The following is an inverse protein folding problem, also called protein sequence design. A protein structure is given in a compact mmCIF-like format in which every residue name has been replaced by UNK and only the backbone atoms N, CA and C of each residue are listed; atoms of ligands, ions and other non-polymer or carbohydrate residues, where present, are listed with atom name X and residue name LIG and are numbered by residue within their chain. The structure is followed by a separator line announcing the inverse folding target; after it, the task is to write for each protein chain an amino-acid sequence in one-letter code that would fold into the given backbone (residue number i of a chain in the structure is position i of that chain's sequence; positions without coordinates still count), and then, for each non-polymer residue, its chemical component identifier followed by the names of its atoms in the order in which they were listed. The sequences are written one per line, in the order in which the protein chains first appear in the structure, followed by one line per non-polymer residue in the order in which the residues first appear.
data_IF_147185606576
#
_entry.id   IF_147185606576
#
_cell.length_a   1.000
_cell.length_b   1.000
_cell.length_c   1.000
_cell.angle_alpha   90.00
_cell.angle_beta   90.00
_cell.angle_gamma   90.00
#
_symmetry.space_group_name_H-M   'P 1'
#
loop_
_entity.id
_entity.type
_entity.pdbx_description
1 polymer ?
#
# COMPACT_ATOMS: atom_id res chain seq x y z
N UNK A 1 27.78 -32.62 -6.91
CA UNK A 1 26.37 -33.58 -7.68
C UNK A 1 25.38 -32.80 -7.07
N UNK A 2 24.41 -32.25 -7.25
CA UNK A 2 23.03 -31.55 -7.18
C UNK A 2 22.21 -32.97 -7.17
N UNK A 3 21.75 -33.61 -5.97
CA UNK A 3 21.13 -34.60 -5.17
C UNK A 3 19.92 -34.88 -6.32
N UNK A 4 19.26 -36.20 -6.94
CA UNK A 4 18.67 -35.85 -7.72
C UNK A 4 16.93 -35.68 -7.36
N UNK A 5 16.71 -34.49 -7.64
CA UNK A 5 15.28 -33.72 -6.89
C UNK A 5 14.40 -34.41 -7.80
N UNK A 6 13.05 -34.52 -6.60
CA UNK A 6 11.93 -35.00 -7.12
C UNK A 6 10.48 -34.39 -6.47
N UNK A 7 9.62 -33.80 -7.65
CA UNK A 7 8.54 -33.47 -6.93
C UNK A 7 7.35 -34.08 -6.10
N UNK A 8 6.95 -33.08 -5.23
CA UNK A 8 5.79 -34.00 -4.14
C UNK A 8 4.89 -33.13 -4.18
N UNK A 9 3.50 -33.29 -3.79
CA UNK A 9 2.48 -32.54 -3.48
C UNK A 9 2.14 -33.55 -2.06
N UNK A 10 1.69 -31.78 -1.33
CA UNK A 10 1.13 -32.37 0.15
C UNK A 10 -0.28 -31.06 0.16
N UNK A 11 -1.27 -31.15 1.12
CA UNK A 11 -2.03 -29.93 0.96
C UNK A 11 -1.39 -28.73 2.24
N UNK A 12 -2.14 -27.82 2.16
CA UNK A 12 -1.80 -26.60 3.25
C UNK A 12 -1.99 -27.15 4.70
N UNK A 13 -1.01 -27.20 6.15
CA UNK A 13 -1.46 -27.24 7.03
C UNK A 13 -2.87 -26.55 7.29
N UNK A 14 -3.86 -27.59 8.27
CA UNK A 14 -4.98 -27.02 8.28
C UNK A 14 -6.05 -27.76 7.05
N UNK A 15 -5.61 -28.15 6.30
CA UNK A 15 -6.75 -28.71 5.31
C UNK A 15 -7.36 -30.12 5.87
N UNK A 16 -8.93 -29.83 5.55
CA UNK A 16 -9.62 -31.20 6.06
C UNK A 16 -10.04 -31.93 4.73
N UNK A 17 -9.85 -33.39 4.65
CA UNK A 17 -10.64 -33.75 3.84
C UNK A 17 -11.93 -35.03 4.52
N UNK A 18 -13.13 -34.93 4.26
CA UNK A 18 -14.28 -35.07 4.87
C UNK A 18 -15.18 -36.04 3.75
N UNK A 19 -14.69 -37.29 4.01
CA UNK A 19 -15.38 -38.35 2.65
C UNK A 19 -17.05 -38.58 3.45
N UNK A 20 -18.25 -37.62 2.92
CA UNK A 20 -19.77 -37.77 3.34
C UNK A 20 -20.63 -38.83 2.24
N UNK A 21 -20.62 -39.91 2.21
CA UNK A 21 -20.91 -40.46 0.95
C UNK A 21 -20.48 -40.44 -0.25
N UNK A 22 -21.25 -39.93 -1.13
CA UNK A 22 -20.64 -39.70 -2.74
C UNK A 22 -19.87 -38.50 -2.94
N UNK A 23 -19.53 -37.72 -1.68
CA UNK A 23 -18.98 -36.62 -1.77
C UNK A 23 -18.21 -36.57 -0.89
N UNK A 24 -16.84 -35.70 -1.58
CA UNK A 24 -15.82 -35.86 -0.59
C UNK A 24 -15.52 -33.97 -0.86
N UNK A 25 -15.84 -33.72 0.48
CA UNK A 25 -15.36 -32.08 1.15
C UNK A 25 -13.87 -31.89 1.37
N UNK A 26 -12.95 -31.01 0.78
CA UNK A 26 -12.12 -30.46 0.88
C UNK A 26 -12.28 -28.76 1.54
N UNK A 27 -12.04 -28.83 3.01
CA UNK A 27 -11.91 -27.55 3.63
C UNK A 27 -10.68 -26.75 4.17
N UNK A 28 -10.55 -25.75 3.92
CA UNK A 28 -9.59 -25.26 4.91
C UNK A 28 -10.61 -23.32 4.58
N UNK A 29 -9.69 -22.75 5.43
CA UNK A 29 -9.80 -21.48 5.68
C UNK A 29 -9.94 -20.26 4.43
N UNK A 30 -8.87 -20.76 3.20
CA UNK A 30 -8.94 -20.10 2.20
C UNK A 30 -10.11 -20.34 0.94
N UNK A 31 -10.40 -21.59 1.34
CA UNK A 31 -11.47 -22.73 0.41
C UNK A 31 -12.18 -23.43 0.65
N UNK A 32 -13.47 -23.44 0.17
CA UNK A 32 -14.12 -24.75 0.60
C UNK A 32 -14.25 -25.65 -1.00
N UNK A 33 -14.01 -26.69 -1.32
CA UNK A 33 -14.22 -27.82 -2.58
C UNK A 33 -15.47 -28.92 -2.23
N UNK A 34 -16.40 -29.32 -3.08
CA UNK A 34 -17.05 -30.18 -2.94
C UNK A 34 -16.97 -30.78 -4.35
N UNK A 35 -16.26 -31.97 -3.80
CA UNK A 35 -16.08 -33.15 -5.15
C UNK A 35 -17.14 -34.18 -5.40
N UNK A 36 -17.31 -34.70 -6.28
CA UNK A 36 -18.70 -35.56 -6.76
C UNK A 36 -18.18 -36.32 -7.56
N UNK A 37 -18.68 -37.98 -6.96
CA UNK A 37 -17.87 -38.87 -7.78
C UNK A 37 -16.21 -39.06 -8.29
N UNK A 38 -15.79 -38.90 -6.87
CA UNK A 38 -14.46 -39.50 -6.80
C UNK A 38 -14.27 -40.89 -6.79
N UNK A 39 -13.32 -41.32 -7.47
CA UNK A 39 -13.11 -42.56 -7.06
C UNK A 39 -12.36 -43.19 -5.97
N UNK A 40 -12.45 -44.34 -5.27
CA UNK A 40 -12.10 -44.52 -3.73
C UNK A 40 -10.61 -44.62 -4.05
N UNK A 41 -9.44 -44.89 -4.78
CA UNK A 41 -8.22 -44.64 -4.97
C UNK A 41 -7.68 -43.23 -4.64
N UNK A 42 -8.53 -42.40 -5.35
CA UNK A 42 -7.89 -40.91 -5.70
C UNK A 42 -8.44 -40.28 -4.18
N UNK A 43 -9.41 -40.87 -3.74
CA UNK A 43 -10.29 -40.25 -1.78
C UNK A 43 -9.32 -40.89 -1.35
N UNK A 44 -8.55 -41.99 -1.51
CA UNK A 44 -7.44 -42.55 -0.88
C UNK A 44 -6.14 -41.14 -0.01
N UNK A 45 -5.90 -41.41 -1.75
CA UNK A 45 -4.76 -40.08 -1.81
C UNK A 45 -5.09 -38.89 -1.44
N UNK A 46 -6.03 -38.33 -1.41
CA UNK A 46 -6.36 -36.73 -1.24
C UNK A 46 -6.46 -37.10 0.14
N UNK A 47 -6.55 -38.18 1.07
CA UNK A 47 -6.53 -38.20 2.51
C UNK A 47 -5.02 -38.38 2.96
N UNK A 48 -4.08 -38.72 2.37
CA UNK A 48 -2.93 -38.61 1.79
C UNK A 48 -2.15 -37.40 1.81
N UNK A 49 -2.70 -36.67 1.02
CA UNK A 49 -2.27 -35.28 0.87
C UNK A 49 -2.15 -34.54 2.27
N UNK A 50 -3.69 -34.73 2.74
CA UNK A 50 -3.26 -33.92 4.34
C UNK A 50 -2.46 -34.36 5.27
N UNK A 51 -2.13 -35.55 5.32
CA UNK A 51 -0.77 -35.90 6.11
C UNK A 51 0.35 -35.97 5.79
N UNK A 52 0.69 -36.42 4.62
CA UNK A 52 2.10 -36.24 3.85
C UNK A 52 2.15 -35.84 2.50
N UNK A 53 3.42 -36.14 2.00
CA UNK A 53 3.82 -35.32 0.85
C UNK A 53 4.07 -36.76 -0.45
N UNK A 54 2.78 -37.19 -1.57
CA UNK A 54 2.76 -37.70 -2.44
C UNK A 54 3.11 -37.60 -3.79
N UNK A 55 4.02 -38.61 -4.31
CA UNK A 55 4.19 -38.78 -5.95
C UNK A 55 2.90 -38.68 -6.13
N UNK A 56 3.14 -37.62 -7.04
CA UNK A 56 1.75 -37.31 -8.13
C UNK A 56 1.90 -38.44 -9.41
N UNK A 57 0.84 -39.16 -9.25
CA UNK A 57 -0.04 -39.13 -11.24
C UNK A 57 -0.28 -38.42 -12.11
N UNK A 58 -0.93 -38.60 -13.35
CA UNK A 58 -1.41 -37.47 -13.81
C UNK A 58 -2.95 -37.17 -13.10
N UNK A 59 -3.52 -38.21 -13.12
CA UNK A 59 -5.28 -38.22 -12.65
C UNK A 59 -5.21 -37.61 -10.94
N UNK A 60 -4.15 -37.69 -10.22
CA UNK A 60 -3.93 -36.63 -9.15
C UNK A 60 -3.60 -35.48 -9.41
N UNK A 61 -2.71 -35.08 -10.17
CA UNK A 61 -2.17 -33.48 -11.07
C UNK A 61 -3.23 -33.03 -11.18
N UNK A 62 -4.40 -33.51 -12.02
CA UNK A 62 -5.13 -32.76 -12.64
C UNK A 62 -6.53 -32.51 -11.19
N UNK A 63 -6.78 -32.90 -10.68
CA UNK A 63 -7.59 -33.19 -9.48
C UNK A 63 -6.46 -32.01 -8.46
N UNK A 64 -5.35 -32.49 -7.92
CA UNK A 64 -4.91 -30.90 -7.49
C UNK A 64 -4.73 -29.66 -8.21
N UNK A 65 -4.37 -29.29 -9.63
CA UNK A 65 -4.75 -28.26 -10.29
C UNK A 65 -5.89 -27.46 -10.11
N UNK A 66 -7.10 -28.28 -9.80
CA UNK A 66 -8.73 -27.68 -9.17
C UNK A 66 -8.77 -27.48 -7.79
N UNK A 67 -7.39 -28.15 -6.95
CA UNK A 67 -7.58 -27.85 -5.17
C UNK A 67 -6.39 -26.85 -5.43
N UNK A 68 -5.78 -26.06 -6.35
CA UNK A 68 -4.20 -25.51 -6.88
C UNK A 68 -4.60 -24.75 -5.48
N UNK A 69 -5.28 -23.52 -4.94
CA UNK A 69 -5.31 -22.72 -3.82
C UNK A 69 -4.65 -23.56 -2.27
N UNK A 70 -5.11 -24.84 -2.14
CA UNK A 70 -4.89 -25.85 -1.26
C UNK A 70 -3.74 -26.84 -1.30
N UNK A 71 -3.02 -26.41 -2.17
CA UNK A 71 -1.72 -27.82 -2.81
C UNK A 71 -0.53 -26.80 -2.08
N UNK A 72 0.12 -27.35 -1.41
CA UNK A 72 1.84 -27.06 -1.45
C UNK A 72 2.64 -28.22 -2.31
N UNK A 73 3.28 -27.70 -3.49
CA UNK A 73 4.54 -28.13 -4.26
C UNK A 73 5.89 -28.34 -3.21
N UNK A 74 6.36 -29.50 -3.57
CA UNK A 74 7.66 -29.58 -2.83
C UNK A 74 8.43 -30.15 -4.10
N UNK A 75 9.94 -29.81 -4.08
CA UNK A 75 11.41 -30.28 -4.16
C UNK A 75 11.71 -31.20 -3.07
N UNK A 76 11.72 -32.68 -3.31
CA UNK A 76 12.64 -33.13 -1.85
C UNK A 76 13.66 -33.86 -2.72
N UNK A 77 14.59 -34.15 -1.48
CA UNK A 77 15.45 -35.01 -2.01
C UNK A 77 15.36 -36.50 -2.16
N UNK A 78 16.73 -37.69 -2.43
CA UNK A 78 16.40 -39.03 -1.85
C UNK A 78 15.93 -39.31 -1.11
N UNK A 79 16.22 -38.69 0.39
CA UNK A 79 15.88 -39.15 1.43
C UNK A 79 14.40 -38.56 1.74
N UNK A 80 13.19 -38.39 1.03
CA UNK A 80 11.90 -37.36 0.71
C UNK A 80 12.02 -36.07 2.11
N UNK A 81 13.15 -35.48 2.12
CA UNK A 81 13.70 -34.26 2.68
C UNK A 81 13.48 -33.11 2.09
N UNK A 82 12.35 -32.38 2.32
CA UNK A 82 12.12 -30.63 1.32
C UNK A 82 13.42 -30.16 1.44
N UNK A 83 13.20 -29.33 0.53
CA UNK A 83 14.52 -28.93 -0.17
C UNK A 83 13.97 -27.50 -0.57
N UNK A 84 12.78 -27.32 -1.22
CA UNK A 84 12.19 -26.19 -1.59
C UNK A 84 10.74 -26.60 -0.98
N UNK A 85 9.87 -25.81 -1.38
CA UNK A 85 8.47 -25.60 -0.99
C UNK A 85 7.77 -24.78 -1.25
N UNK A 86 6.67 -24.52 -2.12
CA UNK A 86 5.75 -23.61 -3.01
C UNK A 86 4.07 -23.51 -2.80
N UNK A 87 4.45 -22.36 -1.95
CA UNK A 87 2.58 -22.22 -1.80
C UNK A 87 1.74 -21.35 -2.70
N UNK A 88 0.60 -21.23 -3.35
CA UNK A 88 0.03 -20.99 -3.54
C UNK A 88 -0.43 -19.39 -2.72
N UNK A 89 -0.54 -18.26 -3.27
CA UNK A 89 -1.08 -16.89 -2.19
C UNK A 89 -2.82 -16.37 -2.45
N UNK A 90 -3.08 -17.64 -3.37
CA UNK A 90 -4.68 -16.64 -4.17
C UNK A 90 -5.41 -17.70 -4.82
N UNK A 91 -6.58 -17.65 -4.48
CA UNK A 91 -7.36 -18.93 -5.49
C UNK A 91 -7.02 -19.11 -6.46
N UNK A 92 -6.65 -18.27 -7.58
CA UNK A 92 -6.51 -18.48 -8.68
C UNK A 92 -5.01 -18.64 -9.55
N UNK A 93 -3.96 -18.34 -8.26
CA UNK A 93 -2.81 -18.91 -8.15
C UNK A 93 -2.72 -20.09 -9.00
N UNK A 94 -1.51 -20.70 -10.28
CA UNK A 94 -1.40 -21.23 -11.04
C UNK A 94 -0.06 -21.94 -10.38
N UNK A 95 0.99 -22.91 -10.32
CA UNK A 95 2.07 -23.20 -10.37
C UNK A 95 2.11 -24.29 -11.17
N UNK A 96 3.15 -24.57 -12.06
CA UNK A 96 3.37 -25.39 -13.32
C UNK A 96 5.04 -25.16 -13.55
N UNK A 97 5.86 -25.63 -12.90
CA UNK A 97 6.84 -25.76 -13.16
C UNK A 97 7.13 -26.54 -14.49
N UNK A 98 7.97 -26.16 -15.45
CA UNK A 98 8.11 -26.99 -16.85
C UNK A 98 9.82 -26.94 -17.02
N UNK A 99 10.58 -28.02 -17.46
CA UNK A 99 11.93 -27.80 -17.27
C UNK A 99 12.05 -26.98 -18.83
N UNK A 100 13.50 -26.35 -18.12
CA UNK A 100 13.84 -25.10 -19.10
C UNK A 100 14.28 -26.07 -20.20
N UNK A 101 14.52 -24.92 -21.60
CA UNK A 101 15.06 -25.68 -23.17
C UNK A 101 17.13 -26.26 -22.46
N UNK A 102 17.21 -26.73 -23.23
CA UNK A 102 18.72 -26.90 -23.13
C UNK A 102 19.76 -25.75 -23.90
N UNK A 103 20.36 -25.41 -23.31
CA UNK A 103 21.44 -23.72 -23.02
C UNK A 103 20.87 -22.67 -23.10
N UNK A 104 19.65 -22.71 -22.30
CA UNK A 104 18.85 -21.64 -21.28
C UNK A 104 20.04 -21.15 -20.43
N UNK A 105 20.28 -20.01 -20.46
CA UNK A 105 21.02 -19.12 -19.28
C UNK A 105 19.92 -18.60 -18.17
N UNK A 106 19.99 -18.55 -16.96
CA UNK A 106 19.15 -18.08 -15.94
C UNK A 106 19.80 -17.37 -14.57
N UNK A 107 18.99 -15.76 -14.50
CA UNK A 107 19.69 -15.44 -13.75
C UNK A 107 18.59 -14.31 -12.69
N UNK A 108 18.82 -14.20 -11.16
CA UNK A 108 18.03 -14.02 -10.37
C UNK A 108 17.15 -12.94 -10.96
N UNK A 109 15.34 -12.17 -11.19
CA UNK A 109 14.88 -10.95 -11.36
C UNK A 109 14.70 -10.09 -10.44
N UNK A 110 14.99 -8.70 -10.96
CA UNK A 110 15.54 -7.83 -9.80
C UNK A 110 13.77 -7.52 -9.33
N UNK A 111 12.66 -8.04 -9.57
CA UNK A 111 11.66 -8.49 -8.75
C UNK A 111 11.60 -9.46 -7.72
N UNK A 112 12.42 -10.31 -8.08
CA UNK A 112 12.90 -11.08 -6.48
C UNK A 112 13.18 -10.86 -5.17
N UNK A 113 12.31 -10.84 -3.83
CA UNK A 113 12.79 -10.32 -2.76
C UNK A 113 12.71 -11.71 -2.04
N UNK A 114 13.15 -11.11 -0.78
CA UNK A 114 13.32 -12.20 0.36
C UNK A 114 12.92 -11.53 1.88
N UNK A 115 12.41 -12.19 2.78
CA UNK A 115 12.21 -11.59 3.46
C UNK A 115 11.41 -12.72 4.56
N UNK A 116 11.41 -12.50 5.86
CA UNK A 116 11.34 -13.37 7.41
C UNK A 116 9.59 -13.69 7.56
N UNK A 117 9.13 -14.51 7.35
CA UNK A 117 8.04 -14.64 7.47
C UNK A 117 7.30 -15.94 8.32
N UNK A 118 6.83 -15.73 9.33
CA UNK A 118 5.95 -17.14 10.48
C UNK A 118 7.47 -18.06 10.72
N UNK A 119 8.84 -17.13 11.00
CA UNK A 119 9.48 -17.95 11.77
C UNK A 119 10.91 -18.38 10.36
N UNK A 120 10.02 -18.18 9.18
CA UNK A 120 11.18 -18.91 7.94
C UNK A 120 11.57 -17.68 7.20
N UNK A 121 12.25 -17.84 6.40
CA UNK A 121 12.71 -16.70 5.34
C UNK A 121 11.91 -17.36 3.97
N UNK A 122 11.24 -16.22 3.48
CA UNK A 122 10.29 -16.60 2.20
C UNK A 122 11.04 -15.97 0.99
N UNK A 123 10.85 -16.54 -0.57
CA UNK A 123 10.94 -15.64 -1.50
C UNK A 123 9.54 -15.62 -2.31
N UNK A 124 9.50 -14.45 -2.58
CA UNK A 124 8.50 -13.57 -3.08
C UNK A 124 8.53 -12.63 -4.66
N UNK A 125 7.96 -12.66 -5.35
CA UNK A 125 7.73 -11.46 -6.55
C UNK A 125 6.33 -10.89 -6.65
N UNK A 126 6.41 -9.77 -7.34
CA UNK A 126 5.10 -9.12 -7.80
C UNK A 126 4.79 -9.91 -8.88
N UNK A 127 5.57 -10.30 -9.94
CA UNK A 127 5.18 -10.93 -11.01
C UNK A 127 4.34 -12.54 -10.73
N UNK A 128 4.29 -13.14 -9.60
CA UNK A 128 3.49 -14.07 -9.47
C UNK A 128 2.86 -14.39 -7.99
N UNK A 129 2.02 -15.04 -7.88
CA UNK A 129 0.65 -15.50 -7.15
C UNK A 129 1.06 -16.70 -5.78
N UNK A 130 2.71 -17.09 -6.07
CA UNK A 130 2.97 -18.08 -5.17
C UNK A 130 4.50 -17.54 -4.53
N UNK A 131 4.62 -18.18 -3.14
CA UNK A 131 5.62 -17.87 -2.28
C UNK A 131 6.64 -19.34 -2.36
N UNK A 132 7.61 -18.86 -2.04
CA UNK A 132 8.83 -20.37 -1.73
C UNK A 132 9.14 -19.87 -0.41
N UNK A 133 9.65 -21.08 -0.17
CA UNK A 133 10.37 -21.33 1.09
C UNK A 133 11.09 -22.31 0.90
N UNK A 134 12.78 -21.98 1.23
CA UNK A 134 14.08 -23.11 0.96
C UNK A 134 14.25 -23.43 2.22
N UNK A 135 13.86 -24.72 2.45
CA UNK A 135 14.31 -25.76 3.95
C UNK A 135 15.45 -26.34 4.03
N UNK A 136 16.89 -25.30 3.46
CA UNK A 136 17.99 -25.57 3.72
C UNK A 136 19.45 -24.74 3.60
N UNK A 137 20.32 -24.52 4.01
CA UNK A 137 20.98 -22.89 3.66
C UNK A 137 21.90 -23.63 2.38
N UNK A 138 21.76 -24.20 1.59
CA UNK A 138 22.04 -24.62 0.30
C UNK A 138 21.66 -23.97 -0.60
N UNK A 139 20.04 -23.44 -0.22
CA UNK A 139 19.04 -22.75 -1.16
C UNK A 139 19.51 -21.06 -1.27
N UNK A 140 20.35 -20.65 -0.31
CA UNK A 140 20.77 -19.43 -0.72
C UNK A 140 22.12 -19.67 -0.96
N UNK A 141 22.80 -20.69 -1.03
CA UNK A 141 24.33 -20.27 -1.88
C UNK A 141 23.63 -20.51 -3.65
N UNK A 142 22.72 -21.38 -3.67
CA UNK A 142 22.03 -21.37 -4.75
C UNK A 142 21.63 -19.96 -5.26
N UNK A 143 20.57 -19.33 -4.92
CA UNK A 143 20.29 -18.28 -4.84
C UNK A 143 20.99 -17.09 -5.47
N UNK A 144 22.60 -16.79 -4.50
CA UNK A 144 23.78 -16.12 -4.85
C UNK A 144 24.25 -16.38 -6.11
N UNK A 145 24.19 -17.79 -6.42
CA UNK A 145 25.13 -18.05 -7.90
C UNK A 145 24.18 -17.99 -9.07
N UNK A 146 23.14 -16.98 -8.77
CA UNK A 146 21.90 -16.50 -9.93
C UNK A 146 22.38 -15.04 -10.27
N UNK A 147 22.76 -14.52 -9.41
CA UNK A 147 22.96 -13.00 -9.50
C UNK A 147 23.62 -12.53 -10.49
N UNK A 148 24.59 -13.18 -11.14
CA UNK A 148 25.45 -12.65 -12.40
C UNK A 148 25.02 -13.71 -13.67
N UNK A 149 23.94 -14.27 -13.77
CA UNK A 149 23.97 -15.72 -14.35
C UNK A 149 24.68 -16.65 -14.89
N UNK A 150 23.87 -18.02 -15.04
CA UNK A 150 24.39 -19.40 -15.15
C UNK A 150 23.91 -20.21 -15.94
N UNK A 151 24.20 -20.97 -16.52
CA UNK A 151 23.34 -21.97 -17.29
C UNK A 151 22.59 -22.42 -16.72
N UNK A 152 21.40 -22.98 -16.67
CA UNK A 152 20.16 -23.59 -16.65
C UNK A 152 19.93 -24.96 -15.87
N UNK A 153 20.11 -25.33 -14.60
CA UNK A 153 20.32 -26.87 -14.56
C UNK A 153 19.23 -27.46 -13.08
N UNK A 154 18.27 -28.53 -13.68
CA UNK A 154 17.43 -28.76 -13.42
C UNK A 154 15.92 -28.87 -12.45
N UNK A 155 15.33 -29.22 -11.93
CA UNK A 155 14.15 -28.90 -11.65
C UNK A 155 13.82 -26.98 -10.63
N UNK A 156 15.16 -26.77 -9.90
CA UNK A 156 15.10 -25.77 -9.32
C UNK A 156 14.77 -25.24 -9.69
N UNK A 157 15.31 -24.90 -11.28
CA UNK A 157 15.37 -23.45 -11.85
C UNK A 157 14.06 -23.75 -12.56
N UNK A 158 13.13 -24.54 -13.14
CA UNK A 158 11.56 -24.81 -13.33
C UNK A 158 11.04 -24.22 -12.34
N UNK A 159 10.78 -24.63 -11.10
CA UNK A 159 10.29 -24.31 -9.76
C UNK A 159 10.48 -22.89 -9.71
N UNK A 160 11.55 -22.05 -9.43
CA UNK A 160 12.04 -20.79 -9.77
C UNK A 160 11.50 -20.21 -10.64
N UNK A 161 11.67 -20.02 -11.99
CA UNK A 161 11.06 -19.74 -13.19
C UNK A 161 9.56 -19.68 -13.07
N UNK A 162 8.82 -20.86 -12.83
CA UNK A 162 7.39 -20.67 -12.83
C UNK A 162 6.90 -19.79 -11.54
N UNK A 163 7.68 -19.81 -10.71
CA UNK A 163 7.48 -18.32 -9.21
C UNK A 163 8.13 -17.02 -10.02
N UNK A 164 8.08 -17.15 -11.05
CA UNK A 164 8.53 -15.40 -11.44
C UNK A 164 10.04 -14.79 -10.72
N UNK A 165 10.71 -15.85 -10.56
CA UNK A 165 11.80 -15.19 -9.77
C UNK A 165 12.97 -15.20 -10.77
N UNK A 166 13.17 -15.74 -12.08
CA UNK A 166 13.70 -16.05 -12.48
C UNK A 166 13.65 -14.90 -13.94
N UNK A 167 14.84 -14.83 -14.68
CA UNK A 167 14.92 -13.61 -15.93
C UNK A 167 15.63 -15.41 -16.73
N UNK A 168 15.44 -15.35 -18.44
CA UNK A 168 15.79 -16.22 -19.16
C UNK A 168 17.22 -15.52 -19.79
N UNK A 169 17.67 -16.07 -20.61
CA UNK A 169 18.29 -15.67 -21.63
C UNK A 169 18.49 -17.14 -22.28
N UNK A 170 17.64 -17.47 -23.57
CA UNK A 170 17.44 -18.17 -24.62
C UNK A 170 18.51 -17.81 -25.80
N UNK A 171 19.94 -16.86 -25.77
CA UNK A 171 20.70 -16.75 -26.68
C UNK A 171 20.73 -15.59 -27.07
N UNK A 172 20.05 -14.17 -27.14
CA UNK A 172 19.91 -12.90 -27.61
C UNK A 172 20.03 -12.13 -26.42
N UNK A 173 20.95 -12.46 -24.72
CA UNK A 173 21.15 -11.79 -23.97
C UNK A 173 19.99 -11.90 -23.03
N UNK A 174 20.14 -11.69 -21.83
CA UNK A 174 18.93 -11.14 -20.84
C UNK A 174 18.15 -10.06 -21.02
N UNK A 175 17.20 -10.27 -21.24
CA UNK A 175 16.22 -9.32 -22.08
C UNK A 175 15.03 -9.26 -21.38
N UNK A 176 14.96 -7.88 -20.52
CA UNK A 176 13.19 -7.61 -19.47
C UNK A 176 12.40 -6.91 -21.07
N UNK A 177 11.12 -7.36 -20.78
CA UNK A 177 10.38 -6.94 -21.45
C UNK A 177 9.74 -5.38 -21.28
N UNK A 178 9.73 -4.61 -21.87
CA UNK A 178 9.68 -3.19 -22.03
C UNK A 178 8.73 -2.37 -20.94
N UNK A 179 7.76 -3.29 -21.17
CA UNK A 179 6.16 -3.17 -20.37
C UNK A 179 6.85 -2.91 -18.53
N UNK A 180 8.15 -4.08 -18.54
CA UNK A 180 8.18 -4.50 -16.83
C UNK A 180 9.20 -3.67 -16.67
N UNK A 181 10.22 -2.97 -17.86
CA UNK A 181 11.21 -1.63 -17.41
C UNK A 181 10.94 -0.18 -17.15
N UNK A 182 9.43 0.03 -17.18
CA UNK A 182 9.02 0.87 -16.62
C UNK A 182 8.01 0.67 -15.58
N UNK A 183 8.44 -0.41 -14.57
CA UNK A 183 7.84 -0.75 -13.24
C UNK A 183 9.42 -0.61 -12.42
N UNK A 184 9.06 0.35 -11.59
CA UNK A 184 10.17 0.34 -10.18
C UNK A 184 9.39 -0.71 -9.09
N UNK A 185 10.69 -1.46 -8.29
CA UNK A 185 10.34 -2.39 -7.95
C UNK A 185 9.35 -2.34 -6.62
N UNK A 186 9.48 -1.66 -6.24
CA UNK A 186 8.79 -1.21 -4.73
C UNK A 186 7.18 -0.61 -5.26
N UNK A 187 6.86 0.09 -6.47
CA UNK A 187 5.54 0.09 -7.51
C UNK A 187 4.87 -0.93 -7.63
N UNK A 188 5.38 -1.62 -8.31
CA UNK A 188 4.71 -2.97 -8.92
C UNK A 188 4.51 -3.85 -7.23
N UNK A 189 5.15 -3.85 -6.42
CA UNK A 189 5.34 -4.68 -5.32
C UNK A 189 4.29 -4.07 -4.81
N UNK A 190 3.76 -2.94 -4.42
CA UNK A 190 2.78 -2.05 -3.42
C UNK A 190 1.65 -2.21 -4.16
N UNK A 191 1.43 -2.20 -5.40
CA UNK A 191 0.74 -2.19 -6.40
C UNK A 191 -0.25 -3.68 -6.49
N UNK A 192 0.78 -4.58 -6.53
CA UNK A 192 0.30 -6.46 -6.60
C UNK A 192 -0.38 -6.75 -4.56
N UNK A 193 0.30 -6.13 -3.94
CA UNK A 193 -0.30 -6.15 -2.70
C UNK A 193 -1.48 -5.96 -2.04
N UNK A 194 -1.53 -4.63 -2.58
CA UNK A 194 -2.70 -3.58 -1.78
C UNK A 194 -3.86 -3.72 -2.61
N UNK A 195 -4.32 -4.79 -3.36
CA UNK A 195 -5.61 -5.45 -4.45
C UNK A 195 -5.77 -6.65 -4.31
N UNK A 196 -6.95 -6.70 -4.29
CA UNK A 196 -7.43 -7.99 -3.67
C UNK A 196 -7.33 -9.08 -4.95
N UNK A 197 -6.68 -10.16 -4.99
CA UNK A 197 -6.42 -11.43 -5.62
C UNK A 197 -5.16 -11.91 -6.03
N UNK A 198 -4.02 -10.75 -5.65
CA UNK A 198 -2.85 -11.08 -5.60
C UNK A 198 -2.39 -11.58 -4.35
N UNK A 199 -2.88 -11.83 -2.90
CA UNK A 199 -2.31 -12.65 -1.94
C UNK A 199 -3.60 -13.18 -1.55
N UNK A 200 -3.54 -14.64 -0.48
CA UNK A 200 -4.14 -14.90 0.22
C UNK A 200 -4.08 -14.99 2.04
N UNK A 201 -3.51 -13.76 2.49
CA UNK A 201 -3.77 -13.16 3.75
C UNK A 201 -4.72 -12.05 3.39
N UNK A 202 -5.67 -11.93 4.62
CA UNK A 202 -7.04 -11.44 4.97
C UNK A 202 -6.47 -9.98 4.28
N UNK A 203 -7.75 -9.78 3.42
CA UNK A 203 -8.15 -7.95 2.95
C UNK A 203 -9.19 -7.49 3.50
N UNK A 204 -8.54 -6.17 3.20
CA UNK A 204 -10.20 -5.25 3.37
C UNK A 204 -9.99 -4.83 5.58
N UNK A 205 -11.29 -4.85 5.71
CA UNK A 205 -11.45 -4.30 6.58
C UNK A 205 -11.65 -5.56 7.98
N UNK A 206 -10.65 -5.86 8.03
CA UNK A 206 -10.16 -6.80 8.96
C UNK A 206 -10.11 -7.00 10.65
N UNK A 207 -9.91 -5.58 10.72
CA UNK A 207 -9.90 -5.16 12.04
C UNK A 207 -8.80 -5.81 13.06
N UNK A 208 -7.36 -6.29 12.33
CA UNK A 208 -6.55 -6.86 12.64
C UNK A 208 -6.27 -7.08 14.03
N UNK A 209 -6.02 -5.44 14.84
CA UNK A 209 -5.74 -5.50 16.63
C UNK A 209 -6.82 -5.22 17.32
N UNK A 210 -7.80 -5.82 16.42
CA UNK A 210 -9.21 -5.60 17.28
C UNK A 210 -8.94 -6.25 18.76
N UNK A 211 -9.00 -5.65 19.85
CA UNK A 211 -8.76 -6.20 21.16
C UNK A 211 -7.60 -6.18 21.87
N UNK A 212 -6.47 -5.88 21.00
CA UNK A 212 -5.19 -6.12 21.66
C UNK A 212 -4.28 -4.54 21.75
N UNK A 213 -4.65 -4.16 20.44
CA UNK A 213 -4.17 -2.33 20.63
C UNK A 213 -5.77 -1.40 20.23
N UNK A 214 -5.66 -0.27 21.11
CA UNK A 214 -6.85 0.59 21.54
C UNK A 214 -6.68 1.03 19.91
N UNK A 215 -8.17 2.09 19.35
CA UNK A 215 -7.87 2.44 18.14
C UNK A 215 -7.34 3.82 18.49
N UNK A 216 -6.62 4.31 17.38
CA UNK A 216 -6.74 6.07 17.78
C UNK A 216 -7.51 6.58 17.40
N UNK A 217 -7.73 7.64 18.43
CA UNK A 217 -8.99 8.94 18.26
C UNK A 217 -9.00 9.33 16.96
N UNK A 218 -10.16 10.15 16.60
CA UNK A 218 -10.83 10.57 15.06
C UNK A 218 -9.89 11.70 14.93
N UNK A 219 -9.76 12.55 16.43
CA UNK A 219 -9.19 13.81 15.87
C UNK A 219 -8.25 13.81 17.01
N UNK A 220 -6.87 14.58 16.45
CA UNK A 220 -5.21 14.28 16.96
C UNK A 220 -5.39 15.79 18.27
N UNK A 221 -4.89 15.04 19.15
CA UNK A 221 -4.90 16.07 20.18
C UNK A 221 -3.82 17.35 19.82
N UNK A 222 -4.37 18.51 19.16
CA UNK A 222 -2.80 19.31 19.22
C UNK A 222 -1.65 19.43 19.94
N UNK A 223 -0.72 20.05 19.36
CA UNK A 223 0.50 19.70 20.08
C UNK A 223 0.43 20.95 20.70
N UNK A 224 1.34 21.34 21.75
CA UNK A 224 1.28 21.85 23.45
C UNK A 224 1.87 23.46 22.14
N UNK A 225 1.59 24.40 22.40
CA UNK A 225 2.15 25.86 21.56
C UNK A 225 1.13 26.65 21.62
N UNK A 226 1.56 28.35 20.62
CA UNK A 226 0.74 29.38 20.90
C UNK A 226 -0.83 29.01 19.90
N UNK A 227 -1.89 28.98 20.24
CA UNK A 227 -3.26 29.02 19.35
C UNK A 227 -3.46 29.97 18.98
N UNK A 228 -4.01 29.63 17.80
CA UNK A 228 -4.77 31.67 17.25
C UNK A 228 -5.85 30.58 16.85
N UNK A 229 -7.05 31.11 17.66
CA UNK A 229 -8.62 30.93 16.87
C UNK A 229 -8.69 31.36 15.34
N UNK A 230 -9.41 30.58 14.24
CA UNK A 230 -9.71 31.02 13.21
C UNK A 230 -11.42 31.55 13.67
N UNK A 231 -11.75 32.47 12.21
CA UNK A 231 -12.91 32.83 12.30
C UNK A 231 -13.75 31.94 10.85
N UNK A 232 -14.94 31.42 11.88
CA UNK A 232 -15.45 30.33 10.95
C UNK A 232 -16.32 31.25 10.03
N UNK A 233 -16.25 30.87 8.92
CA UNK A 233 -17.32 31.39 7.72
C UNK A 233 -18.91 31.35 7.64
N UNK A 234 -19.48 32.60 7.18
CA UNK A 234 -20.98 32.45 7.49
C UNK A 234 -21.15 31.99 5.77
N UNK A 235 -21.44 30.34 5.94
CA UNK A 235 -21.94 29.57 4.67
C UNK A 235 -22.92 30.25 3.89
N UNK A 236 -24.26 30.95 4.47
CA UNK A 236 -25.30 31.55 3.68
C UNK A 236 -24.07 32.50 2.56
N UNK A 237 -23.94 33.48 3.21
CA UNK A 237 -23.22 33.99 2.40
C UNK A 237 -21.79 33.79 1.50
N UNK A 238 -21.53 32.56 1.76
CA UNK A 238 -20.06 31.67 0.96
C UNK A 238 -21.25 31.10 -0.39
N UNK A 239 -22.21 30.77 -0.18
CA UNK A 239 -22.86 30.46 -1.04
C UNK A 239 -23.47 31.14 -1.60
N UNK A 240 -23.83 32.66 -1.59
CA UNK A 240 -24.13 33.08 -2.09
C UNK A 240 -23.43 34.11 -3.59
N UNK A 241 -21.88 33.58 -2.97
CA UNK A 241 -21.06 34.67 -3.31
C UNK A 241 -19.95 33.25 -4.42
N UNK A 242 -20.29 31.97 -4.12
CA UNK A 242 -19.04 30.80 -4.77
C UNK A 242 -19.80 31.07 -6.56
N UNK A 243 -19.05 30.72 -7.44
CA UNK A 243 -18.80 30.44 -8.85
C UNK A 243 -20.24 28.88 -9.08
N UNK A 244 -20.65 29.05 -9.77
CA UNK A 244 -21.29 27.97 -10.38
C UNK A 244 -20.29 26.60 -9.99
N UNK A 245 -20.65 25.24 -9.84
CA UNK A 245 -19.79 24.20 -9.27
C UNK A 245 -19.44 23.87 -10.64
N UNK A 246 -20.17 23.79 -11.83
CA UNK A 246 -19.54 23.75 -13.33
C UNK A 246 -18.29 24.39 -13.87
N UNK A 247 -18.40 25.89 -13.59
CA UNK A 247 -17.17 27.08 -14.10
C UNK A 247 -16.23 26.89 -12.40
N UNK A 248 -16.52 26.58 -11.50
CA UNK A 248 -15.20 26.04 -10.44
C UNK A 248 -13.98 24.39 -11.19
N UNK A 249 -15.19 23.81 -11.65
CA UNK A 249 -14.51 22.45 -12.19
C UNK A 249 -13.82 22.75 -13.37
N UNK A 250 -14.24 23.89 -14.27
CA UNK A 250 -13.55 24.18 -15.67
C UNK A 250 -12.63 24.72 -15.60
N UNK A 251 -12.83 26.06 -14.72
CA UNK A 251 -11.66 26.60 -14.28
C UNK A 251 -10.71 26.10 -13.48
N UNK A 252 -10.68 25.02 -12.28
CA UNK A 252 -9.84 24.35 -11.81
C UNK A 252 -8.18 24.01 -12.59
N UNK A 253 -7.19 24.65 -12.55
CA UNK A 253 -5.87 24.56 -12.81
C UNK A 253 -5.34 24.52 -11.43
N UNK A 254 -4.05 24.04 -11.83
CA UNK A 254 -1.96 24.37 -11.30
C UNK A 254 -2.12 25.50 -11.27
N UNK A 255 -1.66 26.21 -10.34
CA UNK A 255 -1.26 27.89 -11.03
C UNK A 255 0.25 28.07 -9.86
N UNK A 256 1.22 28.29 -10.74
CA UNK A 256 2.28 28.12 -10.12
C UNK A 256 3.13 29.56 -10.42
N UNK A 257 2.27 30.99 -10.44
CA UNK A 257 2.61 32.32 -10.15
C UNK A 257 1.45 32.96 -9.02
N UNK A 258 2.12 33.78 -8.24
CA UNK A 258 1.37 34.25 -7.12
C UNK A 258 1.96 35.55 -7.02
N UNK A 259 0.48 36.53 -7.16
CA UNK A 259 0.05 37.86 -6.89
C UNK A 259 1.09 38.20 -5.80
N UNK A 260 1.08 39.57 -6.14
CA UNK A 260 1.84 40.53 -5.13
C UNK A 260 2.12 40.29 -3.49
N UNK A 261 0.12 40.56 -2.96
CA UNK A 261 -0.29 41.08 -2.09
C UNK A 261 -1.03 39.54 -1.32
N UNK A 262 -0.20 39.12 -0.21
CA UNK A 262 -0.01 37.92 0.23
C UNK A 262 -1.97 37.77 0.52
N UNK A 263 -1.65 36.44 1.11
CA UNK A 263 -3.21 35.51 1.77
C UNK A 263 -3.32 36.81 2.79
N UNK A 264 -5.00 36.89 2.92
CA UNK A 264 -5.31 37.08 4.48
C UNK A 264 -5.74 36.28 5.27
N UNK A 265 -5.67 36.20 6.85
CA UNK A 265 -5.74 35.48 7.91
C UNK A 265 -7.54 35.15 7.69
N UNK A 266 -7.77 35.72 6.96
CA UNK A 266 -9.49 35.24 7.03
C UNK A 266 -9.50 34.44 5.64
N UNK A 267 -8.79 34.29 4.89
CA UNK A 267 -8.46 33.49 3.22
C UNK A 267 -8.21 32.25 3.59
N UNK A 268 -7.50 32.59 5.06
CA UNK A 268 -6.28 30.93 4.89
C UNK A 268 -7.49 30.09 6.09
N UNK A 269 -7.93 30.93 6.77
CA UNK A 269 -9.13 30.53 7.77
C UNK A 269 -10.65 30.03 7.41
N UNK A 270 -11.13 30.38 6.11
CA UNK A 270 -12.03 30.13 5.34
C UNK A 270 -11.72 29.11 4.46
N UNK A 271 -10.86 28.68 3.71
CA UNK A 271 -9.39 27.42 3.17
C UNK A 271 -10.30 26.46 3.94
N UNK A 272 -9.34 26.70 5.16
CA UNK A 272 -9.26 25.30 6.36
C UNK A 272 -11.04 25.06 6.74
N UNK A 273 -11.40 25.86 6.72
CA UNK A 273 -12.88 25.25 6.86
C UNK A 273 -13.63 24.22 6.31
N UNK A 274 -13.03 24.71 4.89
CA UNK A 274 -13.75 24.59 3.51
C UNK A 274 -13.08 22.99 3.39
N UNK A 275 -12.33 22.98 2.84
CA UNK A 275 -11.70 21.72 3.27
C UNK A 275 -11.42 20.77 4.34
N UNK A 276 -11.87 21.17 5.61
CA UNK A 276 -10.90 20.09 6.56
C UNK A 276 -11.58 19.82 7.74
N UNK A 277 -12.80 20.99 8.01
CA UNK A 277 -13.34 21.23 9.65
C UNK A 277 -13.66 19.84 9.88
N UNK A 278 -13.82 19.14 11.26
CA UNK A 278 -14.73 18.23 11.38
C UNK A 278 -16.08 18.72 11.67
N UNK A 279 -17.16 17.73 11.04
CA UNK A 279 -18.80 18.08 10.84
C UNK A 279 -19.34 17.49 12.03
N UNK A 280 -18.83 16.23 12.39
CA UNK A 280 -19.56 15.51 13.86
C UNK A 280 -18.67 14.40 13.83
N UNK A 281 -18.66 14.16 15.08
CA UNK A 281 -18.01 12.93 15.71
C UNK A 281 -19.18 12.10 16.11
N UNK A 282 -18.82 10.93 16.06
CA UNK A 282 -19.82 9.46 15.79
C UNK A 282 -19.07 8.32 17.04
N UNK A 283 -19.25 8.24 17.79
CA UNK A 283 -19.52 7.07 18.54
C UNK A 283 -19.81 6.05 18.80
N UNK A 284 -20.74 5.69 17.29
CA UNK A 284 -21.82 5.05 16.98
C UNK A 284 -21.72 3.57 17.53
N UNK A 285 -22.87 3.44 18.11
CA UNK A 285 -23.12 1.84 18.76
C UNK A 285 -22.65 0.75 17.49
N UNK A 286 -22.29 0.12 17.91
CA UNK A 286 -21.46 -0.91 16.28
C UNK A 286 -20.35 -0.53 15.48
N UNK A 287 -19.86 0.43 15.65
CA UNK A 287 -18.12 0.76 15.21
C UNK A 287 -17.34 0.61 16.35
N UNK A 288 -16.10 -0.34 16.24
CA UNK A 288 -15.08 -0.62 17.20
C UNK A 288 -14.12 0.25 17.14
N UNK A 289 -14.22 1.90 16.56
CA UNK A 289 -13.70 3.12 16.87
C UNK A 289 -14.60 4.59 16.79
N UNK A 290 -14.12 5.21 16.97
CA UNK A 290 -14.03 6.30 16.68
C UNK A 290 -14.08 7.41 15.31
N UNK A 291 -15.33 7.67 14.76
CA UNK A 291 -15.37 8.39 13.20
C UNK A 291 -15.54 9.48 13.25
N UNK A 292 -15.33 10.33 12.28
CA UNK A 292 -15.84 11.55 11.80
C UNK A 292 -16.08 11.71 10.45
N UNK A 293 -16.89 12.90 10.37
CA UNK A 293 -17.41 13.18 9.18
C UNK A 293 -16.40 14.81 8.85
N UNK A 294 -16.53 14.83 7.95
CA UNK A 294 -15.38 15.73 6.99
C UNK A 294 -15.81 16.74 5.56
N UNK A 295 -15.45 17.47 5.37
CA UNK A 295 -15.69 18.36 3.84
C UNK A 295 -15.52 17.30 2.81
N UNK A 296 -14.47 15.80 2.84
CA UNK A 296 -14.00 15.10 1.87
C UNK A 296 -14.03 14.10 1.96
N UNK A 297 -14.36 12.67 1.49
CA UNK A 297 -14.87 11.64 2.13
C UNK A 297 -13.38 10.91 2.20
N UNK A 298 -13.65 9.71 3.34
CA UNK A 298 -11.92 9.03 3.49
C UNK A 298 -12.60 7.95 4.05
N UNK A 299 -11.74 7.11 3.45
CA UNK A 299 -11.70 5.44 3.60
C UNK A 299 -12.62 4.90 5.02
N UNK A 300 -13.48 4.50 4.96
CA UNK A 300 -14.33 3.97 5.92
C UNK A 300 -14.55 5.43 7.37
N UNK A 301 -14.09 5.95 6.59
CA UNK A 301 -14.52 7.62 7.97
C UNK A 301 -13.28 7.66 8.90
N UNK A 302 -12.37 7.37 8.65
CA UNK A 302 -11.41 6.97 9.00
C UNK A 302 -10.66 8.63 9.48
N UNK A 303 -10.19 9.08 8.32
CA UNK A 303 -9.62 10.79 8.54
C UNK A 303 -8.38 10.96 9.22
N UNK A 304 -7.45 9.60 8.48
CA UNK A 304 -6.13 9.75 9.23
C UNK A 304 -5.55 10.86 8.52
N UNK A 305 -5.77 11.91 7.59
CA UNK A 305 -4.88 13.05 7.21
C UNK A 305 -4.97 14.13 8.48
N UNK A 306 -3.86 14.65 8.56
CA UNK A 306 -3.84 16.03 9.59
C UNK A 306 -3.03 17.51 8.46
N UNK A 307 -3.36 18.34 9.11
CA UNK A 307 -2.79 19.53 7.97
C UNK A 307 -2.11 20.62 8.76
N UNK A 308 -1.20 20.77 8.17
CA UNK A 308 0.29 21.59 9.11
C UNK A 308 0.19 22.56 7.77
N UNK A 309 -0.33 24.10 8.22
CA UNK A 309 0.34 25.30 7.64
C UNK A 309 1.85 25.68 7.78
N UNK A 310 2.33 26.10 6.30
CA UNK A 310 3.39 26.67 6.54
C UNK A 310 3.26 27.82 6.16
N UNK A 311 3.39 28.71 6.96
CA UNK A 311 2.94 30.38 6.32
C UNK A 311 4.31 31.23 6.14
N UNK A 312 4.05 31.49 5.21
CA UNK A 312 5.70 32.30 4.85
C UNK A 312 5.26 33.77 4.63
N UNK A 313 4.40 33.95 3.90
CA UNK A 313 3.62 35.45 4.00
C UNK A 313 1.49 35.55 4.22
N UNK A 314 1.62 35.75 5.00
CA UNK A 314 -0.29 36.08 5.48
C UNK A 314 0.02 37.52 6.02
N UNK A 315 -1.37 38.05 5.74
CA UNK A 315 -1.57 39.16 6.54
C UNK A 315 -2.79 39.01 7.64
N UNK A 316 -2.00 38.90 8.38
CA UNK A 316 -2.86 38.74 10.03
C UNK A 316 -2.21 37.25 10.51
N UNK A 317 -1.79 36.65 9.97
CA UNK A 317 -1.04 35.60 10.81
C UNK A 317 0.79 35.91 10.61
N UNK A 318 1.61 35.14 12.06
CA UNK A 318 2.57 35.18 11.89
C UNK A 318 3.04 33.89 11.08
N UNK A 319 4.72 34.21 10.20
CA UNK A 319 5.39 33.42 9.38
C UNK A 319 5.68 32.23 10.35
N UNK A 320 5.79 31.39 10.35
CA UNK A 320 5.58 29.55 10.90
C UNK A 320 4.80 28.43 10.44
N UNK A 321 5.10 27.17 11.37
CA UNK A 321 4.95 25.98 11.47
C UNK A 321 3.41 26.16 12.17
N UNK A 322 2.39 25.53 11.81
CA UNK A 322 1.23 25.53 12.54
C UNK A 322 0.59 24.21 12.38
N UNK A 323 0.26 23.42 13.63
CA UNK A 323 -0.89 22.47 13.41
C UNK A 323 -2.49 22.98 12.77
N UNK A 324 -2.77 22.63 12.16
CA UNK A 324 -4.87 22.88 12.38
C UNK A 324 -5.55 22.13 13.26
N UNK A 325 -5.93 22.47 13.79
CA UNK A 325 -6.87 21.58 14.88
C UNK A 325 -8.81 21.92 14.47
N UNK A 326 -8.95 20.85 13.16
CA UNK A 326 -10.38 20.63 12.58
C UNK A 326 -11.39 20.56 13.28
N UNK A 327 -11.30 20.01 14.80
CA UNK A 327 -12.73 20.53 15.62
C UNK A 327 -13.35 22.09 16.37
N UNK A 328 -11.81 22.30 16.73
CA UNK A 328 -11.83 23.64 17.07
C UNK A 328 -11.53 24.95 16.25
N UNK A 329 -11.75 24.81 15.31
CA UNK A 329 -11.15 25.53 13.86
C UNK A 329 -10.17 26.95 14.56
N UNK A 330 -9.02 26.16 14.73
CA UNK A 330 -8.37 26.71 15.20
C UNK A 330 -6.20 26.39 14.79
N UNK A 331 -5.49 27.44 14.74
CA UNK A 331 -4.25 27.17 14.47
C UNK A 331 -3.41 26.83 16.24
N UNK A 332 -2.60 25.76 16.19
CA UNK A 332 -1.43 25.66 17.19
C UNK A 332 -0.45 25.83 16.42
N UNK A 333 0.99 26.50 16.85
CA UNK A 333 2.09 26.92 16.32
C UNK A 333 3.07 25.61 16.95
N UNK A 334 3.44 25.41 15.69
CA UNK A 334 4.64 24.13 16.07
C UNK A 334 6.13 25.02 16.12
N UNK A 335 6.77 24.14 17.27
CA UNK A 335 8.08 24.86 17.55
C UNK A 335 9.04 24.72 16.42
N UNK A 336 9.82 25.30 15.43
CA UNK A 336 10.94 24.77 14.75
C UNK A 336 11.47 26.25 13.97
N UNK A 337 12.75 25.93 14.07
CA UNK A 337 13.75 26.66 13.28
C UNK A 337 13.28 27.89 12.22
N UNK A 338 13.65 28.86 11.65
CA UNK A 338 13.10 29.67 10.67
C UNK A 338 14.00 29.01 9.43
N UNK A 339 14.96 28.39 9.61
CA UNK A 339 16.05 27.77 8.27
C UNK A 339 15.00 26.47 8.04
N UNK A 340 14.27 25.41 8.91
CA UNK A 340 13.35 24.47 8.88
C UNK A 340 12.58 25.17 8.24
N UNK A 341 11.57 25.73 8.21
CA UNK A 341 10.55 26.52 7.10
C UNK A 341 11.02 26.80 6.17
N UNK A 342 12.12 27.70 6.10
CA UNK A 342 12.93 28.27 4.53
C UNK A 342 12.84 27.01 3.53
N UNK A 343 13.67 25.67 4.20
CA UNK A 343 13.89 24.86 3.24
C UNK A 343 12.87 24.40 2.91
N UNK A 344 11.91 24.01 3.57
CA UNK A 344 10.53 23.29 2.78
C UNK A 344 10.41 24.57 2.44
N UNK A 345 10.10 25.18 2.50
CA UNK A 345 9.42 26.19 1.16
C UNK A 345 10.35 26.24 -0.10
N UNK A 346 11.73 26.67 0.59
CA UNK A 346 12.52 26.05 -0.39
C UNK A 346 12.91 25.05 -1.40
N UNK A 347 12.86 23.71 -0.92
CA UNK A 347 12.32 22.26 -1.89
C UNK A 347 11.47 22.51 -2.52
N UNK A 348 9.80 23.09 -2.25
CA UNK A 348 8.63 23.24 -2.64
C UNK A 348 8.82 23.96 -3.77
N UNK A 349 9.54 25.17 -3.75
CA UNK A 349 9.72 26.45 -4.93
C UNK A 349 10.27 26.07 -5.69
N UNK A 350 11.63 25.08 -5.71
CA UNK A 350 12.41 23.94 -6.36
C UNK A 350 11.51 23.14 -7.36
N UNK A 351 10.84 22.28 -6.38
CA UNK A 351 10.48 21.14 -7.37
C UNK A 351 8.77 21.27 -8.21
N UNK A 352 8.66 22.48 -8.23
CA UNK A 352 7.36 23.17 -8.59
C UNK A 352 7.81 24.44 -9.95
N UNK A 353 9.11 25.00 -9.73
CA UNK A 353 9.78 25.73 -10.58
C UNK A 353 9.73 26.97 -10.55
N UNK A 354 8.86 27.60 -9.36
CA UNK A 354 8.58 28.61 -9.02
C UNK A 354 9.76 29.78 -8.56
N UNK A 355 9.78 31.23 -8.89
CA UNK A 355 10.29 31.92 -8.95
C UNK A 355 10.49 32.33 -7.39
N UNK A 356 9.01 32.47 -6.52
CA UNK A 356 9.38 32.85 -5.31
C UNK A 356 8.00 31.74 -4.50
N UNK A 357 8.69 31.79 -3.00
CA UNK A 357 7.48 30.79 -2.14
C UNK A 357 6.34 31.03 -2.26
N UNK A 358 5.03 30.13 -2.11
CA UNK A 358 3.82 30.17 -1.98
C UNK A 358 3.91 30.92 -0.56
N UNK A 359 2.72 31.80 -0.52
CA UNK A 359 1.96 32.52 0.63
C UNK A 359 2.04 31.30 1.51
N UNK A 360 1.38 30.63 1.68
CA UNK A 360 1.16 29.26 2.46
C UNK A 360 1.38 27.66 1.39
N UNK A 361 2.19 27.01 2.40
CA UNK A 361 2.20 25.52 1.88
C UNK A 361 1.33 24.86 2.92
N UNK A 362 0.47 23.98 2.36
CA UNK A 362 -0.03 22.89 3.30
C UNK A 362 1.06 21.42 3.55
N UNK A 363 1.71 21.23 4.68
CA UNK A 363 2.00 19.73 4.70
C UNK A 363 1.14 18.82 5.09
N UNK A 364 0.58 17.71 4.31
CA UNK A 364 -0.46 16.89 4.59
C UNK A 364 0.26 15.49 5.14
N UNK A 365 0.09 15.18 6.33
CA UNK A 365 0.79 14.19 6.91
C UNK A 365 -0.94 13.18 7.06
N UNK A 366 0.14 11.63 7.12
CA UNK A 366 -1.33 10.49 7.52
C UNK A 366 -0.62 9.56 9.07
N UNK A 367 -1.86 9.52 9.85
CA UNK A 367 -1.55 9.01 10.89
C UNK A 367 -2.06 7.35 10.93
N UNK A 368 -0.90 6.76 10.50
CA UNK A 368 -1.37 5.57 9.50
C UNK A 368 -1.91 4.94 10.39
N UNK A 369 -1.98 4.38 11.83
CA UNK A 369 -2.84 3.67 12.51
C UNK A 369 -4.48 3.83 12.29
N UNK A 370 -4.79 4.95 11.48
CA UNK A 370 -6.28 4.89 11.90
C UNK A 370 -6.85 4.02 10.68
N UNK A 371 -5.60 3.80 9.88
CA UNK A 371 -6.38 2.78 8.63
C UNK A 371 -5.69 1.81 8.95
N UNK A 372 -4.24 1.43 9.34
CA UNK A 372 -3.53 0.46 9.43
C UNK A 372 -4.58 -0.77 10.57
N UNK A 373 -4.96 -0.13 11.73
CA UNK A 373 -6.02 -0.83 12.70
C UNK A 373 -6.93 -1.15 12.00
N UNK A 374 -7.63 -0.95 10.84
CA UNK A 374 -8.98 -1.28 10.58
C UNK A 374 -8.27 -1.88 9.38
N UNK A 375 -7.66 -2.08 8.21
CA UNK A 375 -7.51 -2.55 7.28
C UNK A 375 -6.22 -3.47 6.98
N UNK A 376 -6.06 -4.63 6.29
CA UNK A 376 -5.07 -5.23 5.92
C UNK A 376 -5.30 -5.09 4.74
N UNK A 377 -3.99 -5.67 3.78
CA UNK A 377 -3.79 -4.76 2.48
C UNK A 377 -3.27 -4.03 2.03
N UNK A 378 -4.51 -3.22 2.17
CA UNK A 378 -5.07 -1.79 1.59
C UNK A 378 -5.16 -0.50 2.34
N UNK A 379 -4.33 -0.51 3.69
CA UNK A 379 -4.07 0.69 4.68
C UNK A 379 -3.88 1.95 3.89
N UNK A 380 -2.57 1.65 3.07
CA UNK A 380 -1.09 2.74 2.45
C UNK A 380 -1.92 3.36 1.43
N UNK A 381 -2.36 2.49 0.77
CA UNK A 381 -3.36 2.82 -0.69
C UNK A 381 -4.74 3.43 -0.05
N UNK A 382 -5.43 3.11 0.49
CA UNK A 382 -6.58 4.00 0.91
C UNK A 382 -6.02 5.48 1.36
N UNK A 383 -4.65 5.70 2.18
CA UNK A 383 -4.23 6.65 2.46
C UNK A 383 -4.17 7.61 1.27
N UNK A 384 -3.05 7.18 0.05
CA UNK A 384 -2.82 7.61 -1.00
C UNK A 384 -4.32 8.28 -1.60
N UNK A 385 -5.16 7.59 -1.87
CA UNK A 385 -6.52 7.87 -2.42
C UNK A 385 -7.18 9.24 -1.48
N UNK A 386 -6.90 8.98 -0.31
CA UNK A 386 -7.46 10.26 0.74
C UNK A 386 -6.59 11.18 0.44
N UNK A 387 -5.43 11.57 0.44
CA UNK A 387 -4.74 12.56 -0.40
C UNK A 387 -4.91 13.22 -1.82
N UNK A 388 -5.87 12.10 -2.62
CA UNK A 388 -5.79 12.68 -4.03
C UNK A 388 -7.15 13.30 -3.98
N UNK A 389 -7.99 12.89 -3.02
CA UNK A 389 -9.31 13.22 -2.70
C UNK A 389 -9.33 14.42 -1.86
N UNK A 390 -8.65 14.74 -0.95
CA UNK A 390 -7.96 15.74 -0.21
C UNK A 390 -7.75 17.19 -1.46
N UNK A 391 -6.11 16.83 -2.05
CA UNK A 391 -6.41 17.73 -3.33
C UNK A 391 -7.35 18.37 -3.49
N UNK A 392 -7.85 17.17 -4.71
CA UNK A 392 -9.18 17.87 -5.26
C UNK A 392 -10.10 18.65 -4.55
N UNK A 393 -10.66 18.22 -3.60
CA UNK A 393 -11.57 19.19 -2.60
C UNK A 393 -10.72 20.78 -2.13
N UNK A 394 -9.36 20.62 -2.01
CA UNK A 394 -8.65 22.16 -1.86
C UNK A 394 -8.23 22.88 -3.14
N UNK A 395 -8.50 22.03 -4.15
CA UNK A 395 -8.33 22.58 -5.87
C UNK A 395 -9.67 23.32 -5.75
N UNK A 396 -10.87 22.69 -5.56
CA UNK A 396 -11.89 23.14 -5.95
C UNK A 396 -12.53 24.07 -4.71
N UNK A 397 -12.37 24.01 -3.53
CA UNK A 397 -12.39 25.43 -2.57
C UNK A 397 -11.42 26.19 -3.11
N UNK A 398 -10.07 26.45 -3.15
CA UNK A 398 -9.50 27.43 -3.66
C UNK A 398 -9.43 27.81 -4.79
N UNK A 399 -10.37 27.26 -6.30
CA UNK A 399 -10.88 27.98 -7.29
C UNK A 399 -12.01 28.78 -6.93
N UNK A 400 -12.97 28.45 -6.13
CA UNK A 400 -14.14 28.82 -5.32
C UNK A 400 -14.29 30.43 -4.99
N UNK A 401 -12.96 30.23 -4.40
CA UNK A 401 -12.13 31.21 -3.19
C UNK A 401 -11.53 32.27 -4.28
N UNK A 402 -10.70 32.12 -5.60
CA UNK A 402 -10.11 32.85 -6.68
C UNK A 402 -9.01 32.71 -6.40
N UNK A 403 -8.46 31.89 -5.34
CA UNK A 403 -6.79 31.78 -4.87
C UNK A 403 -6.31 30.72 -5.91
N UNK A 404 -5.10 30.95 -5.93
CA UNK A 404 -3.86 30.37 -6.59
C UNK A 404 -3.34 28.72 -6.04
N UNK A 405 -4.05 27.80 -6.11
CA UNK A 405 -3.41 26.67 -5.67
C UNK A 405 -2.64 25.44 -6.74
N UNK A 406 -1.53 24.99 -5.87
CA UNK A 406 -0.89 23.87 -6.95
C UNK A 406 -0.81 22.55 -5.79
N UNK A 407 -0.91 21.37 -6.14
CA UNK A 407 -0.21 20.33 -5.49
C UNK A 407 1.28 20.06 -5.72
N UNK A 408 1.71 19.25 -4.75
CA UNK A 408 3.02 18.70 -4.95
C UNK A 408 3.20 17.11 -5.50
N UNK A 409 3.95 16.97 -6.12
CA UNK A 409 4.41 15.01 -6.06
C UNK A 409 4.97 14.97 -5.40
N UNK A 410 5.95 15.78 -4.55
CA UNK A 410 7.13 14.95 -4.05
C UNK A 410 7.41 16.40 -2.89
N UNK A 411 7.89 15.66 -1.28
CA UNK A 411 8.20 16.31 -0.54
C UNK A 411 9.39 15.40 0.66
N UNK A 412 10.18 16.25 0.99
CA UNK A 412 10.84 15.18 2.05
C UNK A 412 10.36 14.85 3.23
N UNK A 413 9.83 13.30 3.26
CA UNK A 413 8.79 13.40 4.57
C UNK A 413 9.55 12.89 5.60
N UNK A 414 11.06 12.75 5.91
CA UNK A 414 11.82 12.73 6.76
C UNK A 414 12.01 14.26 7.42
N UNK A 415 12.68 14.87 6.87
CA UNK A 415 12.92 16.50 7.25
C UNK A 415 11.04 17.19 7.49
N UNK A 416 10.01 16.19 7.17
CA UNK A 416 8.94 17.08 7.58
C UNK A 416 8.32 16.18 9.06
N UNK A 417 8.61 15.10 9.01
CA UNK A 417 8.35 14.30 10.25
C UNK A 417 9.66 15.28 11.37
N UNK A 418 10.77 15.16 11.23
CA UNK A 418 11.73 15.82 12.27
C UNK A 418 11.40 17.18 12.60
N UNK A 419 10.70 18.09 11.74
CA UNK A 419 10.62 19.22 11.72
C UNK A 419 9.29 19.41 12.46
N UNK A 420 8.75 18.36 12.48
CA UNK A 420 6.70 18.77 12.75
C UNK A 420 6.51 17.72 14.43
N UNK A 421 8.10 17.27 14.80
CA UNK A 421 8.34 16.53 16.04
C UNK A 421 7.78 15.29 15.95
N UNK A 422 7.24 14.50 14.53
CA UNK A 422 6.76 13.30 14.64
C UNK A 422 7.24 12.07 14.86
N UNK A 423 7.18 11.20 15.45
CA UNK A 423 7.49 9.48 14.76
C UNK A 423 7.10 9.14 13.16
N UNK A 424 7.68 8.97 12.55
CA UNK A 424 7.30 8.51 11.30
C UNK A 424 7.30 7.22 10.56
N UNK A 425 6.70 6.51 11.71
CA UNK A 425 6.25 5.31 11.45
C UNK A 425 4.87 5.54 12.19
N UNK A 426 4.62 6.71 12.65
CA UNK A 426 3.38 6.72 13.82
C UNK A 426 2.28 7.93 12.42
N UNK A 427 3.28 9.00 11.96
CA UNK A 427 2.82 9.95 11.50
C UNK A 427 3.72 10.59 10.65
N UNK A 428 3.48 10.18 9.25
CA UNK A 428 4.68 11.25 8.37
C UNK A 428 3.87 11.71 7.37
N UNK A 429 4.49 12.97 6.26
CA UNK A 429 4.05 13.68 5.09
C UNK A 429 3.89 12.56 4.06
N UNK A 430 2.50 12.62 3.84
CA UNK A 430 2.03 12.02 2.58
C UNK A 430 1.89 12.84 1.18
N UNK A 431 1.76 14.16 1.36
CA UNK A 431 1.18 15.15 0.02
C UNK A 431 1.73 16.79 0.64
N UNK A 432 2.04 17.22 0.03
CA UNK A 432 2.42 18.76 -0.07
C UNK A 432 1.34 19.51 -1.20
N UNK A 433 0.77 20.57 -0.73
CA UNK A 433 -0.41 21.61 -0.99
C UNK A 433 0.07 22.93 -1.11
N UNK A 434 0.62 23.57 -2.26
CA UNK A 434 0.96 25.44 -2.21
C UNK A 434 -0.25 26.11 -2.52
N UNK A 435 -0.10 27.37 -1.54
CA UNK A 435 -1.80 27.93 -1.85
C UNK A 435 -0.80 29.52 -1.40
N UNK A 436 -1.55 30.21 -2.69
CA UNK A 436 -1.14 32.08 -3.01
C UNK A 436 -2.36 32.70 -3.41
N UNK A 437 -1.72 34.06 -2.91
CA UNK A 437 -2.70 34.77 -4.39
C UNK A 437 -3.23 34.59 -5.78
N UNK A 438 -3.94 34.61 -6.75
CA UNK A 438 -3.67 34.85 -7.95
C UNK A 438 -3.35 36.08 -8.42
N UNK A 439 -2.60 35.85 -9.34
CA UNK A 439 -1.87 37.04 -10.12
C UNK A 439 -2.78 38.43 -10.57
N UNK A 440 -2.77 39.63 -10.92
CA UNK A 440 -3.68 40.20 -11.20
C UNK A 440 -3.65 40.40 -12.98
#
# INVERSE_FOLDING_TARGET
MNPELSPRLAFREGVQVLPEGSVTHVRHAMATFRLRGVPPALRAALQRLAVERVTCDPELDRLCARLSPLVTSFLVDPEDRPVLSVERLTRTATFAPAPLAAGTRVRLSRFAMSRAHQGDIVLESPLSMVRLRWHSDEGWRFMAGLSAGRAASGLTDAFLHAAGLLELDTGSGFHEPDVLRQWEFHDLLFHSRSRLGRHGEPFGATYPFRGEIPPRPAVRRPPAGRVVGLPAPDLDAVSERDPAFTDVLEQRRSIREYGQRPLRADQVAEFLWRVGRVRSLTDAEGLPYQASSRPYPSGGACYDLELYPLIDRCDGLAPGIYHYDPLGHRLTGVEARPADLARILGDARSAAGLARSPDVMFVITSRFQRLSWKYRGLAYAATLKNVGVLYQTMYLVATAMGLAPCALGSGDSDLSARVLGLDRLEESAVGEFMLGSRPS
#
